data_IF_711133240391
#
_entry.id   IF_711133240391
#
_cell.length_a   1.000
_cell.length_b   1.000
_cell.length_c   1.000
_cell.angle_alpha   90.00
_cell.angle_beta   90.00
_cell.angle_gamma   90.00
#
_symmetry.space_group_name_H-M   'P 1'
#
loop_
_entity.id
_entity.type
_entity.pdbx_description
1 polymer ?
#
# COMPACT_ATOMS: atom_id res chain seq x y z
N UNK A 1 -2.00 -15.84 -22.70
CA UNK A 1 -1.28 -16.21 -21.35
C UNK A 1 -0.08 -15.66 -20.29
N UNK A 2 -0.64 -14.36 -20.02
CA UNK A 2 -0.40 -13.46 -19.83
C UNK A 2 -1.06 -12.60 -18.13
N UNK A 3 -1.89 -13.67 -17.81
CA UNK A 3 -2.47 -13.23 -16.07
C UNK A 3 -1.75 -13.40 -15.37
N UNK A 4 -1.72 -12.48 -14.31
CA UNK A 4 -0.87 -12.82 -13.24
C UNK A 4 -1.65 -13.33 -12.15
N UNK A 5 -0.66 -14.59 -11.42
CA UNK A 5 -1.51 -15.07 -10.50
C UNK A 5 -2.30 -14.45 -9.35
N UNK A 6 -3.22 -15.12 -8.87
CA UNK A 6 -4.41 -14.39 -8.19
C UNK A 6 -3.46 -13.99 -6.92
N UNK A 7 -2.59 -15.06 -5.76
CA UNK A 7 -1.92 -14.43 -4.99
C UNK A 7 -1.11 -12.96 -5.16
N UNK A 8 -0.57 -12.93 -6.26
CA UNK A 8 0.14 -11.02 -6.86
C UNK A 8 -1.06 -9.99 -5.53
N UNK A 9 -2.01 -10.61 -5.22
CA UNK A 9 -3.33 -8.98 -4.82
C UNK A 9 -2.60 -8.99 -3.16
N UNK A 10 -2.58 -9.90 -2.29
CA UNK A 10 -2.19 -9.83 -1.02
C UNK A 10 -0.71 -10.61 -0.81
N UNK A 11 0.01 -11.17 -0.77
CA UNK A 11 0.90 -11.78 -0.88
C UNK A 11 2.13 -11.05 -1.04
N UNK A 12 2.90 -10.26 0.15
CA UNK A 12 4.31 -9.28 -0.20
C UNK A 12 5.40 -10.07 -1.15
N UNK A 13 5.71 -9.47 -1.44
CA UNK A 13 7.13 -10.27 -2.39
C UNK A 13 8.34 -9.62 -1.58
N UNK A 14 9.64 -10.49 -1.73
CA UNK A 14 10.95 -9.91 -1.28
C UNK A 14 11.28 -8.60 -1.70
N UNK A 15 11.44 -7.48 -0.29
CA UNK A 15 11.57 -6.34 -0.98
C UNK A 15 10.68 -5.19 -0.98
N UNK A 16 9.24 -5.59 -1.11
CA UNK A 16 8.30 -5.40 -0.96
C UNK A 16 7.90 -4.58 0.69
N UNK A 17 7.45 -3.73 1.09
CA UNK A 17 7.01 -3.30 2.37
C UNK A 17 5.66 -3.17 2.22
N UNK A 18 5.35 -3.40 3.37
CA UNK A 18 3.68 -3.34 3.62
C UNK A 18 2.88 -1.98 3.85
N UNK A 19 4.02 -1.35 4.18
CA UNK A 19 3.77 0.38 4.58
C UNK A 19 4.99 0.81 4.39
N UNK A 20 4.69 2.13 3.05
CA UNK A 20 5.99 2.64 2.56
C UNK A 20 4.96 4.23 3.52
N UNK A 21 6.09 5.37 3.96
CA UNK A 21 6.19 6.50 4.46
C UNK A 21 6.74 7.14 3.59
N UNK A 22 6.20 8.46 2.98
CA UNK A 22 6.83 9.74 2.97
C UNK A 22 6.28 11.03 3.46
N UNK A 23 7.33 12.21 3.66
CA UNK A 23 6.55 12.74 4.15
C UNK A 23 6.06 13.90 3.22
N UNK A 24 5.09 14.63 3.98
CA UNK A 24 4.19 16.01 3.05
C UNK A 24 4.96 17.00 3.00
N UNK A 25 5.91 17.43 2.01
CA UNK A 25 6.80 18.84 1.48
C UNK A 25 5.70 19.93 1.87
N UNK A 26 4.77 19.73 1.57
CA UNK A 26 3.32 21.06 1.47
C UNK A 26 3.05 21.61 2.87
N UNK A 27 2.03 20.57 3.62
CA UNK A 27 1.75 20.13 4.59
C UNK A 27 2.26 19.95 5.83
N UNK A 28 2.86 21.09 7.18
CA UNK A 28 3.56 20.31 8.03
C UNK A 28 3.04 19.49 8.73
N UNK A 29 3.52 18.60 9.58
CA UNK A 29 3.15 17.36 10.23
C UNK A 29 2.21 16.54 9.38
N UNK A 30 2.73 16.50 7.91
CA UNK A 30 1.63 15.35 7.51
C UNK A 30 2.37 14.15 6.25
N UNK A 31 1.83 13.51 5.90
CA UNK A 31 2.54 12.48 5.18
C UNK A 31 1.58 11.69 4.57
N UNK A 32 2.26 10.43 3.55
CA UNK A 32 1.37 9.94 2.50
C UNK A 32 2.03 8.73 2.70
N UNK A 33 0.65 7.67 3.59
CA UNK A 33 1.29 6.33 3.23
C UNK A 33 0.61 5.47 2.23
N UNK A 34 1.04 4.76 1.60
CA UNK A 34 1.44 3.61 0.66
C UNK A 34 1.32 2.25 1.31
N UNK A 35 -0.10 1.84 1.25
CA UNK A 35 -0.32 0.65 1.83
C UNK A 35 -0.24 -0.77 0.74
N UNK A 36 0.87 -1.49 0.48
CA UNK A 36 0.50 -2.58 -0.46
C UNK A 36 0.15 -4.15 0.11
N UNK A 37 -0.79 -4.24 -1.18
CA UNK A 37 -1.43 -5.53 -1.46
C UNK A 37 -2.43 -5.88 0.04
N UNK A 38 -2.89 -4.02 0.09
CA UNK A 38 -4.41 -3.73 0.90
C UNK A 38 -5.38 -3.26 -0.36
N UNK A 39 -6.68 -3.48 -0.27
CA UNK A 39 -7.93 -2.91 -0.86
C UNK A 39 -8.37 -2.22 0.18
N UNK A 40 -10.25 -1.85 -0.51
CA UNK A 40 -11.08 -0.61 0.26
C UNK A 40 -11.82 -1.70 1.30
N UNK A 41 -10.95 -2.91 2.27
CA UNK A 41 -11.71 -3.60 2.84
C UNK A 41 -10.65 -3.12 4.49
N UNK A 42 -9.32 -2.37 4.06
CA UNK A 42 -8.93 -1.77 5.41
C UNK A 42 -8.69 -0.33 4.80
N UNK A 43 -8.76 -0.26 3.34
CA UNK A 43 -8.52 1.88 3.25
C UNK A 43 -9.83 2.45 3.56
N UNK A 44 -11.25 1.74 3.65
CA UNK A 44 -12.11 2.52 4.23
C UNK A 44 -12.35 2.21 6.21
N UNK A 45 -11.35 1.53 6.38
CA UNK A 45 -11.33 0.95 7.99
C UNK A 45 -10.85 2.33 8.60
N UNK A 46 -9.44 2.75 7.76
CA UNK A 46 -8.85 3.92 8.21
C UNK A 46 -8.77 5.12 8.46
N UNK A 47 -9.61 5.62 7.05
CA UNK A 47 -10.65 6.70 6.96
C UNK A 47 -10.84 7.70 7.64
#
# INVERSE_FOLDING_TARGET
MNAPPAFESFLLFEGEKKIGISKDTKVPNACLFTLNKEDHTLGNIIR
#
